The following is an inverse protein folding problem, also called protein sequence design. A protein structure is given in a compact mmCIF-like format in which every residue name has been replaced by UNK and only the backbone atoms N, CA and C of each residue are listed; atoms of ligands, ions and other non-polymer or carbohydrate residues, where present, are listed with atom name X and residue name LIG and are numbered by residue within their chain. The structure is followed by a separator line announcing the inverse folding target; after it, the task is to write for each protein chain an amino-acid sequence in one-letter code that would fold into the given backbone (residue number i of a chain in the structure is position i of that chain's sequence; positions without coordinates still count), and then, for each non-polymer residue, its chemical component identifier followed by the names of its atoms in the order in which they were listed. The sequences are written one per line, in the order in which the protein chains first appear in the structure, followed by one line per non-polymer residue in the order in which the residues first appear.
data_IF_186602846887
#
_entry.id   IF_186602846887
#
_cell.length_a   1.000
_cell.length_b   1.000
_cell.length_c   1.000
_cell.angle_alpha   90.00
_cell.angle_beta   90.00
_cell.angle_gamma   90.00
#
_symmetry.space_group_name_H-M   'P 1'
#
loop_
_entity.id
_entity.type
_entity.pdbx_description
1 polymer ?
#
# COMPACT_ATOMS: atom_id res chain seq x y z
N UNK A 1 -31.33 -50.65 -22.87
CA UNK A 1 -30.92 -49.85 -23.71
C UNK A 1 -29.96 -48.34 -22.50
N UNK A 2 -29.32 -48.52 -21.86
CA UNK A 2 -28.95 -47.70 -21.05
C UNK A 2 -28.34 -46.18 -21.57
N UNK A 3 -29.24 -45.40 -21.90
CA UNK A 3 -28.71 -43.29 -22.06
C UNK A 3 -27.89 -43.09 -20.72
N UNK A 4 -27.10 -42.77 -20.76
CA UNK A 4 -25.79 -42.21 -20.47
C UNK A 4 -25.89 -40.98 -20.53
N UNK A 5 -26.20 -40.36 -19.33
CA UNK A 5 -26.24 -38.30 -19.36
C UNK A 5 -25.43 -38.07 -19.31
N UNK A 6 -24.33 -37.20 -20.27
CA UNK A 6 -23.07 -37.02 -20.01
C UNK A 6 -22.88 -35.39 -19.26
N UNK A 7 -22.90 -35.05 -18.11
CA UNK A 7 -23.25 -33.23 -17.52
C UNK A 7 -21.84 -33.21 -17.95
N UNK A 8 -21.97 -31.89 -18.54
CA UNK A 8 -21.06 -31.09 -18.62
C UNK A 8 -20.79 -30.13 -17.51
N UNK A 9 -19.56 -29.90 -16.84
CA UNK A 9 -19.63 -29.14 -15.42
C UNK A 9 -19.70 -27.40 -15.78
N UNK A 10 -20.69 -27.04 -15.25
CA UNK A 10 -20.76 -24.81 -15.88
C UNK A 10 -19.47 -24.68 -14.91
N UNK A 11 -18.65 -24.24 -15.75
CA UNK A 11 -17.42 -23.91 -15.31
C UNK A 11 -17.52 -22.06 -14.72
N UNK A 12 -17.98 -22.07 -13.48
CA UNK A 12 -17.98 -20.74 -12.83
C UNK A 12 -17.01 -19.55 -13.00
N UNK A 13 -16.86 -18.43 -13.51
CA UNK A 13 -16.07 -17.97 -13.76
C UNK A 13 -16.12 -16.83 -12.56
N UNK A 14 -15.36 -17.33 -11.24
CA UNK A 14 -15.13 -16.49 -9.85
C UNK A 14 -14.51 -15.33 -10.61
N UNK A 15 -15.19 -13.83 -11.20
CA UNK A 15 -14.88 -12.51 -10.87
C UNK A 15 -14.27 -12.33 -9.82
N UNK A 16 -13.02 -12.45 -9.88
CA UNK A 16 -12.28 -11.59 -8.00
C UNK A 16 -13.02 -10.19 -7.77
N UNK A 17 -14.00 -10.61 -7.07
CA UNK A 17 -13.85 -8.98 -6.17
C UNK A 17 -12.46 -8.56 -6.55
N UNK A 18 -13.23 -6.60 -6.53
CA UNK A 18 -12.06 -5.92 -6.32
C UNK A 18 -11.70 -5.99 -5.33
N UNK A 19 -10.70 -6.31 -4.77
CA UNK A 19 -9.87 -6.71 -3.94
C UNK A 19 -9.58 -5.56 -2.92
N UNK A 20 -10.24 -5.25 -1.78
CA UNK A 20 -10.52 -4.04 -0.97
C UNK A 20 -8.65 -3.34 -0.55
N UNK A 21 -8.85 -2.13 -1.19
CA UNK A 21 -6.86 -1.99 -0.93
C UNK A 21 -6.41 -1.94 0.23
N UNK A 22 -5.09 -2.96 -0.16
CA UNK A 22 -4.81 -3.60 1.03
C UNK A 22 -4.17 -2.26 2.07
N UNK A 23 -4.78 -2.68 3.59
CA UNK A 23 -4.17 -1.49 4.60
C UNK A 23 -3.09 -1.83 4.69
N UNK A 24 -1.07 -1.19 4.52
CA UNK A 24 -0.91 -1.69 4.97
C UNK A 24 -0.33 -1.77 6.52
N UNK A 25 1.06 -2.70 7.17
CA UNK A 25 1.02 -2.41 8.63
C UNK A 25 2.31 -1.38 8.64
N UNK A 26 2.07 -0.56 9.55
CA UNK A 26 2.98 0.40 9.88
C UNK A 26 3.75 0.41 11.09
N UNK A 27 4.66 0.42 11.18
CA UNK A 27 5.45 0.56 12.64
C UNK A 27 6.67 1.16 12.54
N UNK A 28 6.63 1.82 14.08
CA UNK A 28 7.63 2.63 14.50
C UNK A 28 9.19 2.54 14.58
N UNK A 29 10.18 3.23 13.66
CA UNK A 29 11.26 3.14 14.09
C UNK A 29 11.82 3.94 15.00
N UNK A 30 12.81 2.92 15.89
CA UNK A 30 13.12 3.69 16.96
C UNK A 30 14.64 4.63 16.23
N UNK A 31 15.04 5.60 16.96
CA UNK A 31 16.37 5.94 16.55
C UNK A 31 16.38 7.27 16.03
N UNK A 32 17.21 8.08 15.13
CA UNK A 32 17.34 9.04 14.53
C UNK A 32 16.65 8.44 12.95
N UNK A 33 15.58 9.03 11.99
CA UNK A 33 15.01 8.69 11.42
C UNK A 33 16.36 9.03 10.02
N UNK A 34 16.59 8.09 9.02
CA UNK A 34 17.00 7.90 7.91
C UNK A 34 16.69 9.48 6.82
N UNK A 35 17.30 10.01 6.50
CA UNK A 35 17.35 11.35 5.95
C UNK A 35 16.12 12.39 6.06
N UNK A 36 16.55 12.49 7.56
CA UNK A 36 16.09 13.27 8.38
C UNK A 36 16.29 14.53 8.11
N UNK A 37 15.73 15.54 8.63
CA UNK A 37 15.28 17.29 8.55
C UNK A 37 16.88 17.78 9.61
N UNK A 38 17.70 18.84 8.90
CA UNK A 38 18.59 19.73 9.82
C UNK A 38 17.54 20.45 10.43
N UNK A 39 16.33 20.67 9.99
CA UNK A 39 15.54 21.78 10.94
C UNK A 39 15.31 21.30 12.37
N UNK A 40 15.67 22.33 13.39
CA UNK A 40 15.02 21.99 14.50
C UNK A 40 13.62 22.13 14.68
N UNK A 41 12.84 21.04 14.20
CA UNK A 41 11.72 21.14 14.35
C UNK A 41 10.51 21.28 15.34
N UNK A 42 11.37 20.80 16.64
CA UNK A 42 10.71 20.97 18.03
C UNK A 42 10.59 22.66 18.13
N UNK A 43 11.63 23.05 17.54
CA UNK A 43 11.08 24.99 18.12
C UNK A 43 9.76 25.33 17.13
N UNK A 44 9.65 24.60 16.26
CA UNK A 44 8.18 24.58 15.65
C UNK A 44 6.86 24.05 16.41
N UNK A 45 7.17 23.24 16.99
CA UNK A 45 6.04 22.41 17.88
C UNK A 45 5.76 21.18 16.52
N UNK A 46 6.67 20.73 16.07
CA UNK A 46 6.07 18.90 15.27
C UNK A 46 7.31 18.22 15.81
N UNK A 47 7.20 17.15 15.20
CA UNK A 47 7.94 15.28 15.70
C UNK A 47 8.47 15.38 14.04
N UNK A 48 9.17 14.59 13.69
CA UNK A 48 9.51 14.00 12.82
C UNK A 48 10.40 12.60 13.33
N UNK A 49 9.07 11.15 12.55
CA UNK A 49 9.48 10.04 13.18
C UNK A 49 9.59 9.13 11.96
N UNK A 50 9.49 8.30 12.12
CA UNK A 50 10.55 6.69 10.56
C UNK A 50 9.08 5.69 10.84
N UNK A 51 8.89 5.14 10.39
CA UNK A 51 7.89 3.93 10.42
C UNK A 51 8.42 2.75 9.58
N UNK A 52 8.52 1.54 9.65
CA UNK A 52 8.00 0.94 8.25
C UNK A 52 6.81 0.50 7.48
N UNK A 53 6.77 0.68 6.74
CA UNK A 53 5.34 0.31 6.26
C UNK A 53 5.41 -1.15 5.24
N UNK A 54 4.45 -1.90 5.81
CA UNK A 54 4.88 -3.45 4.63
C UNK A 54 3.83 -3.96 4.62
N UNK A 55 3.74 -4.95 3.59
CA UNK A 55 2.12 -5.29 3.38
C UNK A 55 2.64 -6.51 1.82
N UNK A 56 1.64 -6.62 0.39
CA UNK A 56 1.69 -6.89 -0.42
C UNK A 56 1.49 -5.79 -1.76
N UNK A 57 2.20 -5.91 -2.63
CA UNK A 57 1.93 -5.09 -4.05
C UNK A 57 2.04 -6.59 -5.51
N UNK A 58 1.47 -5.76 -6.22
CA UNK A 58 1.10 -6.37 -7.63
C UNK A 58 2.58 -5.64 -8.08
N UNK A 59 3.04 -6.23 -9.14
CA UNK A 59 3.98 -5.55 -10.37
C UNK A 59 3.04 -5.53 -11.53
N UNK A 60 3.24 -4.83 -12.32
CA UNK A 60 2.37 -3.97 -13.29
C UNK A 60 3.38 -4.22 -14.59
N UNK A 61 2.47 -4.65 -16.10
CA UNK A 61 3.38 -4.24 -17.44
C UNK A 61 2.37 -3.31 -18.17
N UNK A 62 3.29 -2.52 -18.85
CA UNK A 62 2.15 -1.46 -19.75
C UNK A 62 2.63 -1.70 -20.97
N UNK A 63 2.01 -3.02 -21.65
CA UNK A 63 2.75 -3.55 -23.21
C UNK A 63 2.18 -2.32 -24.40
N UNK A 64 1.15 -1.92 -23.97
CA UNK A 64 0.84 -0.70 -25.09
C UNK A 64 0.43 0.48 -24.00
N UNK A 65 1.63 1.77 -24.79
CA UNK A 65 1.27 3.15 -24.00
C UNK A 65 -0.55 3.69 -24.29
N UNK A 66 -1.19 4.19 -23.24
CA UNK A 66 -2.67 4.42 -22.97
C UNK A 66 -3.49 3.65 -22.82
N UNK A 67 -2.86 2.35 -22.87
CA UNK A 67 -4.01 1.31 -22.09
C UNK A 67 -3.56 1.43 -20.55
N UNK A 68 -4.79 0.33 -19.81
CA UNK A 68 -4.73 0.24 -18.79
C UNK A 68 -3.50 -1.19 -18.45
N UNK A 69 -2.89 -0.90 -17.21
CA UNK A 69 -1.42 -1.58 -16.93
C UNK A 69 -2.20 -3.29 -16.15
N UNK A 70 -1.36 -3.83 -16.44
CA UNK A 70 -1.44 -5.40 -16.91
C UNK A 70 -1.49 -5.88 -15.07
N UNK A 71 -1.90 -6.66 -14.14
CA UNK A 71 -1.04 -7.33 -12.98
C UNK A 71 -0.31 -8.79 -13.88
N UNK A 72 0.87 -8.30 -13.30
CA UNK A 72 2.04 -9.41 -14.16
C UNK A 72 2.18 -10.88 -12.88
N UNK A 73 2.17 -10.04 -12.01
CA UNK A 73 2.50 -10.94 -10.33
C UNK A 73 1.49 -10.32 -9.09
N UNK A 74 1.18 -11.02 -8.48
CA UNK A 74 0.39 -10.80 -7.49
C UNK A 74 1.03 -11.35 -5.72
N UNK A 75 0.95 -10.08 -4.74
CA UNK A 75 0.98 -10.89 -3.80
C UNK A 75 2.19 -11.01 -2.88
N UNK A 76 3.13 -10.02 -3.47
CA UNK A 76 4.57 -9.99 -3.50
C UNK A 76 4.97 -9.08 -2.49
N UNK A 77 5.45 -9.68 -1.11
CA UNK A 77 5.90 -9.16 -0.32
C UNK A 77 6.64 -7.72 -0.47
N UNK A 78 6.28 -6.38 0.44
CA UNK A 78 7.55 -5.46 0.38
C UNK A 78 7.23 -4.98 2.13
N UNK A 79 8.69 -4.33 2.29
CA UNK A 79 8.71 -3.49 3.10
C UNK A 79 9.56 -2.19 2.52
N UNK A 80 8.90 -1.11 3.37
CA UNK A 80 9.57 0.15 2.87
C UNK A 80 9.91 1.43 4.21
N UNK A 81 10.39 2.52 3.86
CA UNK A 81 10.58 3.24 5.21
C UNK A 81 9.28 4.35 5.10
N UNK A 82 8.97 4.92 5.26
CA UNK A 82 8.35 6.43 5.80
C UNK A 82 8.75 7.46 6.70
N UNK A 83 9.15 8.62 6.52
CA UNK A 83 9.18 9.39 7.19
C UNK A 83 8.21 10.64 7.28
N UNK A 84 7.80 10.34 8.58
CA UNK A 84 6.34 11.31 8.92
C UNK A 84 6.83 12.70 9.56
N UNK A 85 6.43 13.94 9.41
CA UNK A 85 6.52 14.86 9.90
C UNK A 85 5.08 15.46 10.23
N UNK A 86 5.13 15.45 11.06
CA UNK A 86 3.65 16.27 11.69
C UNK A 86 3.75 17.32 13.16
N UNK A 87 2.40 17.88 13.91
CA UNK A 87 2.37 18.32 14.43
C UNK A 87 2.98 17.55 15.77
N UNK A 88 3.27 18.25 16.91
CA UNK A 88 3.54 17.29 18.04
C UNK A 88 2.42 17.29 18.87
N UNK A 89 1.49 17.95 19.04
CA UNK A 89 -0.09 18.18 19.63
C UNK A 89 -0.95 17.80 18.22
N UNK A 90 -1.33 16.15 18.62
CA UNK A 90 -2.75 15.90 17.81
C UNK A 90 -3.92 17.02 17.05
N UNK A 91 -4.43 18.25 17.99
CA UNK A 91 -5.08 19.07 18.13
C UNK A 91 -4.84 19.94 16.96
N UNK A 92 -3.17 20.60 16.85
CA UNK A 92 -2.79 21.28 15.52
C UNK A 92 -2.76 20.57 14.38
N UNK A 93 -3.51 19.08 14.27
CA UNK A 93 -3.78 18.66 12.50
C UNK A 93 -4.55 19.56 11.91
N UNK A 94 -4.60 20.06 11.26
CA UNK A 94 -5.45 20.82 10.13
C UNK A 94 -6.12 19.88 9.08
N UNK A 95 -5.92 18.78 9.58
CA UNK A 95 -6.61 18.05 8.11
C UNK A 95 -5.80 17.45 6.78
N UNK A 96 -5.38 18.25 6.32
CA UNK A 96 -3.92 18.08 5.30
C UNK A 96 -2.79 17.33 5.40
N UNK A 97 -2.12 16.35 4.54
CA UNK A 97 -1.41 15.53 4.23
C UNK A 97 -0.62 16.01 3.28
N UNK A 98 0.47 16.24 3.03
CA UNK A 98 1.81 16.42 1.53
C UNK A 98 2.29 14.97 1.80
N UNK A 99 2.48 14.47 0.60
CA UNK A 99 3.36 13.51 0.81
C UNK A 99 4.09 13.35 -1.42
N UNK A 100 5.54 13.40 -0.44
CA UNK A 100 6.85 13.63 -1.47
C UNK A 100 7.55 11.92 -1.56
#
# INVERSE_FOLDING_TARGET
MKIAALALPLLLLQSAAPAGIPTPKATKIAGQPFFGTDIVLKNFGYVEEEFFYEGTANTFSTPEFGKNAEITKSGIPFRSRLLVRRPASPSRFNGVVFVE
#
